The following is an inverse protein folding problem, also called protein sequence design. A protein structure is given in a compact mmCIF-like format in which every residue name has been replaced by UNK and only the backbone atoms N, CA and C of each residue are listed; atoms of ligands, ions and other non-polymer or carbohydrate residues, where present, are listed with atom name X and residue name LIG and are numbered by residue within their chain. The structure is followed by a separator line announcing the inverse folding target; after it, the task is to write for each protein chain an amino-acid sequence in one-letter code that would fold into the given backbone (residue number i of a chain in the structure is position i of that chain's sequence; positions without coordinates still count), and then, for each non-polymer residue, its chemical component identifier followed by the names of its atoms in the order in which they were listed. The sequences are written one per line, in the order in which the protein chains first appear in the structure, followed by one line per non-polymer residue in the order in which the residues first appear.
data_IF_705623500572
#
_entry.id   IF_705623500572
#
_cell.length_a   1.000
_cell.length_b   1.000
_cell.length_c   1.000
_cell.angle_alpha   90.00
_cell.angle_beta   90.00
_cell.angle_gamma   90.00
#
_symmetry.space_group_name_H-M   'P 1'
#
loop_
_entity.id
_entity.type
_entity.pdbx_description
1 polymer ?
#
# COMPACT_ATOMS: atom_id res chain seq x y z
N UNK A 1 3.53 0.33 -0.89
CA UNK A 1 2.64 -1.29 -1.35
C UNK A 1 2.74 -0.38 -2.94
N UNK A 2 3.74 -1.33 -3.55
CA UNK A 2 3.70 -1.35 -4.78
C UNK A 2 1.89 -2.03 -5.34
N UNK A 3 1.53 -1.05 -5.82
CA UNK A 3 0.37 -1.48 -6.62
C UNK A 3 1.11 -2.51 -7.30
N UNK A 4 0.15 -3.81 -7.47
CA UNK A 4 -0.08 -4.83 -8.38
C UNK A 4 -0.24 -4.09 -9.35
N UNK A 5 0.42 -4.30 -10.55
CA UNK A 5 0.29 -3.75 -12.14
C UNK A 5 -0.41 -4.71 -12.96
N UNK A 6 -0.49 -6.04 -12.71
CA UNK A 6 -1.02 -6.77 -13.52
C UNK A 6 -2.37 -7.85 -12.35
N UNK A 7 -3.22 -8.64 -13.06
CA UNK A 7 -4.39 -9.48 -12.28
C UNK A 7 -3.43 -10.52 -12.20
N UNK A 8 -2.23 -10.63 -12.44
CA UNK A 8 -2.04 -12.43 -12.55
C UNK A 8 -1.48 -12.56 -10.85
N UNK A 9 -1.81 -14.04 -10.56
CA UNK A 9 -1.49 -14.47 -9.47
C UNK A 9 0.01 -14.45 -9.11
N UNK A 10 0.66 -13.85 -8.22
CA UNK A 10 2.31 -14.14 -7.54
C UNK A 10 2.23 -15.70 -7.24
N UNK A 11 3.33 -16.48 -7.85
CA UNK A 11 3.75 -17.57 -7.19
C UNK A 11 4.35 -17.17 -5.58
N UNK A 12 4.59 -18.64 -5.14
CA UNK A 12 5.49 -18.57 -3.88
C UNK A 12 7.09 -17.95 -3.62
N UNK A 13 7.30 -17.61 -5.45
CA UNK A 13 8.75 -17.54 -5.33
C UNK A 13 8.82 -16.11 -5.48
N UNK A 14 7.56 -15.37 -5.77
CA UNK A 14 7.30 -13.93 -5.71
C UNK A 14 7.82 -13.23 -4.43
N UNK A 15 8.74 -12.40 -4.63
CA UNK A 15 9.65 -11.86 -3.70
C UNK A 15 8.88 -10.53 -2.77
N UNK A 16 7.91 -10.43 -3.18
CA UNK A 16 6.47 -9.58 -2.26
C UNK A 16 5.40 -10.68 -1.26
N UNK A 17 5.76 -11.76 -1.79
CA UNK A 17 5.16 -13.20 -1.04
C UNK A 17 4.18 -12.82 0.57
N UNK A 18 5.19 -11.60 1.29
CA UNK A 18 4.68 -11.34 2.41
C UNK A 18 3.76 -9.57 2.66
N UNK A 19 3.67 -9.41 1.37
CA UNK A 19 2.68 -8.11 0.80
C UNK A 19 1.23 -8.43 0.49
N UNK A 20 0.32 -7.61 0.80
CA UNK A 20 -1.17 -7.90 0.46
C UNK A 20 -0.96 -8.15 -0.92
N UNK A 21 -0.72 -8.07 -1.84
CA UNK A 21 -0.66 -8.72 -3.32
C UNK A 21 -0.59 -9.70 -3.27
N UNK A 22 -0.05 -10.63 -2.86
CA UNK A 22 0.01 -12.28 -2.58
C UNK A 22 -2.04 -12.41 -2.38
N UNK A 23 -2.29 -11.93 -0.86
CA UNK A 23 -3.63 -12.20 -0.67
C UNK A 23 -5.11 -11.96 -1.75
N UNK A 24 -4.44 -11.22 -2.71
CA UNK A 24 -5.25 -10.79 -3.71
C UNK A 24 -5.54 -11.02 -5.08
N UNK A 25 -6.75 -11.14 -6.13
CA UNK A 25 -6.46 -11.86 -6.99
C UNK A 25 -6.37 -10.52 -7.74
N UNK A 26 -7.07 -9.19 -8.10
CA UNK A 26 -6.90 -8.12 -8.89
C UNK A 26 -5.89 -7.36 -8.11
N UNK A 27 -5.48 -6.23 -9.25
CA UNK A 27 -5.04 -5.12 -8.80
C UNK A 27 -6.04 -3.96 -8.31
N UNK A 28 -5.59 -3.26 -7.36
CA UNK A 28 -6.91 -2.06 -6.64
C UNK A 28 -6.75 -1.01 -7.82
N UNK A 29 -7.66 -0.61 -8.66
CA UNK A 29 -7.56 0.44 -9.48
C UNK A 29 -7.51 2.00 -8.46
N UNK A 30 -7.09 2.85 -9.54
CA UNK A 30 -7.07 4.71 -9.19
C UNK A 30 -7.90 5.41 -8.53
N UNK A 31 -9.29 4.54 -8.61
CA UNK A 31 -10.54 4.62 -7.80
C UNK A 31 -10.38 4.70 -6.18
N UNK A 32 -9.81 3.66 -5.82
CA UNK A 32 -9.51 3.85 -4.70
C UNK A 32 -9.12 4.83 -3.80
N UNK A 33 -7.55 5.18 -4.41
CA UNK A 33 -7.02 6.75 -3.44
C UNK A 33 -7.52 8.04 -3.55
N UNK A 34 -8.88 7.99 -4.93
CA UNK A 34 -9.71 8.96 -4.85
C UNK A 34 -10.80 8.63 -3.84
N UNK A 35 -11.48 7.85 -3.46
CA UNK A 35 -11.93 7.39 -2.85
C UNK A 35 -11.67 7.71 -1.14
N UNK A 36 -10.45 7.23 -1.34
CA UNK A 36 -10.20 7.54 0.13
C UNK A 36 -9.52 8.70 0.57
N UNK A 37 -9.33 9.71 -0.38
CA UNK A 37 -9.25 11.10 -0.33
C UNK A 37 -10.59 11.63 0.37
N UNK A 38 -11.24 11.66 -0.46
CA UNK A 38 -12.69 12.46 -0.34
C UNK A 38 -13.16 12.01 0.89
N UNK A 39 -13.88 10.41 1.10
CA UNK A 39 -14.21 10.10 2.60
C UNK A 39 -13.61 10.73 3.96
N UNK A 40 -11.89 10.19 3.29
CA UNK A 40 -11.09 10.66 4.47
C UNK A 40 -11.49 12.90 4.61
N UNK A 41 -11.35 13.32 3.54
CA UNK A 41 -11.61 14.81 3.96
C UNK A 41 -13.20 14.94 4.68
N UNK A 42 -13.82 14.35 4.12
CA UNK A 42 -15.35 14.64 4.86
C UNK A 42 -15.22 13.96 6.70
N UNK A 43 -14.61 13.29 6.90
CA UNK A 43 -14.23 12.76 7.92
C UNK A 43 -13.52 13.20 8.97
N UNK A 44 -12.63 13.88 8.03
CA UNK A 44 -11.90 14.99 8.73
C UNK A 44 -12.84 16.24 9.12
N UNK A 45 -13.55 16.71 7.97
CA UNK A 45 -14.63 17.84 8.49
C UNK A 45 -15.53 17.85 9.52
N UNK A 46 -16.08 16.51 9.68
CA UNK A 46 -16.90 15.91 10.64
C UNK A 46 -16.29 16.03 12.00
N UNK A 47 -14.80 15.81 12.42
CA UNK A 47 -14.34 15.42 13.54
C UNK A 47 -13.48 16.90 13.59
N UNK A 48 -13.94 18.05 12.93
CA UNK A 48 -13.40 19.39 13.46
C UNK A 48 -11.97 19.42 13.24
N UNK A 49 -11.59 18.47 12.27
CA UNK A 49 -9.58 18.49 12.28
C UNK A 49 -9.34 19.53 11.39
N UNK A 50 -8.30 20.70 11.48
CA UNK A 50 -7.61 21.36 10.79
C UNK A 50 -6.91 20.52 9.54
N UNK A 51 -6.26 19.14 9.79
CA UNK A 51 -5.67 18.38 8.66
C UNK A 51 -6.14 17.01 8.85
N UNK A 52 -6.58 16.24 7.89
CA UNK A 52 -6.35 14.68 7.64
C UNK A 52 -5.21 14.16 8.00
N UNK A 53 -5.19 13.22 9.11
CA UNK A 53 -4.06 12.38 9.48
C UNK A 53 -4.50 10.80 9.31
N UNK A 54 -2.65 10.29 9.86
CA UNK A 54 -3.29 8.88 9.17
C UNK A 54 -4.40 7.86 10.25
N UNK A 55 -4.64 8.91 11.22
CA UNK A 55 -6.04 7.52 11.87
C UNK A 55 -7.17 7.85 11.27
N UNK A 56 -7.65 9.74 10.34
CA UNK A 56 -8.60 9.11 9.79
C UNK A 56 -8.75 8.55 8.36
N UNK A 57 -7.34 8.41 7.74
CA UNK A 57 -7.32 7.66 6.84
C UNK A 57 -7.41 5.76 7.24
N UNK A 58 -7.17 5.31 8.24
CA UNK A 58 -7.14 3.99 8.61
C UNK A 58 -8.56 3.73 9.14
N UNK A 59 -9.41 4.93 9.74
CA UNK A 59 -10.77 4.39 9.70
C UNK A 59 -11.68 4.35 8.85
N UNK A 60 -11.36 5.18 7.66
CA UNK A 60 -12.24 4.81 6.32
C UNK A 60 -11.75 4.17 5.77
N UNK A 61 -10.12 3.91 5.13
CA UNK A 61 -9.68 2.97 4.53
C UNK A 61 -9.93 1.47 4.18
N UNK A 62 -10.62 0.41 4.81
CA UNK A 62 -11.98 -0.26 5.15
C UNK A 62 -12.61 -0.34 3.92
N UNK A 63 -13.64 0.80 4.32
CA UNK A 63 -14.54 0.66 3.64
C UNK A 63 -14.37 1.54 2.01
N UNK A 64 -13.89 1.76 2.09
CA UNK A 64 -13.30 2.06 0.68
C UNK A 64 -12.62 0.84 -0.39
N UNK A 65 -11.91 0.42 0.63
CA UNK A 65 -11.63 -0.89 0.12
C UNK A 65 -11.96 -1.96 -0.26
N UNK A 66 -12.73 -2.38 0.93
CA UNK A 66 -13.88 -3.68 0.86
C UNK A 66 -14.32 -4.17 -0.59
N UNK A 67 -14.90 -3.63 -1.29
CA UNK A 67 -15.62 -3.51 -2.41
C UNK A 67 -14.94 -3.53 -3.87
N UNK A 68 -13.43 -3.34 -3.66
CA UNK A 68 -12.91 -3.07 -4.39
C UNK A 68 -11.63 -4.10 -4.81
N UNK A 69 -11.04 -5.05 -3.54
CA UNK A 69 -10.30 -6.43 -3.31
C UNK A 69 -11.31 -7.31 -3.75
N UNK A 70 -10.43 -8.68 -4.77
CA UNK A 70 -11.27 -9.41 -5.31
C UNK A 70 -9.74 -10.68 -4.42
N UNK A 71 -10.49 -11.30 -3.22
CA UNK A 71 -9.74 -12.06 -2.51
C UNK A 71 -9.19 -13.44 -2.66
N UNK A 72 -8.41 -13.97 -2.81
CA UNK A 72 -7.54 -15.49 -3.22
C UNK A 72 -8.73 -16.71 -2.03
N UNK A 73 -8.88 -17.43 -3.32
CA UNK A 73 -9.84 -18.16 -2.39
C UNK A 73 -9.47 -19.14 -1.32
N UNK A 74 -7.71 -19.08 -1.11
CA UNK A 74 -7.25 -19.70 0.46
C UNK A 74 -7.55 -18.87 1.19
N UNK A 75 -7.66 -17.57 1.08
CA UNK A 75 -7.74 -16.89 2.40
C UNK A 75 -8.93 -16.33 2.72
N UNK A 76 -10.35 -16.39 1.59
CA UNK A 76 -11.23 -16.55 1.91
C UNK A 76 -11.70 -17.98 2.89
N UNK A 77 -11.43 -19.10 2.54
CA UNK A 77 -11.69 -20.24 3.30
C UNK A 77 -11.16 -20.14 4.66
N UNK A 78 -9.79 -20.02 4.27
CA UNK A 78 -9.06 -19.45 5.91
C UNK A 78 -10.07 -18.54 6.71
N UNK A 79 -10.43 -17.59 6.50
CA UNK A 79 -11.52 -16.64 7.55
C UNK A 79 -12.55 -17.12 7.21
N UNK A 80 -13.35 -18.01 6.58
CA UNK A 80 -14.75 -17.96 6.66
C UNK A 80 -15.52 -18.61 7.90
N UNK A 81 -14.82 -19.54 8.68
CA UNK A 81 -15.23 -19.32 9.82
C UNK A 81 -14.89 -19.01 11.11
N UNK A 82 -14.37 -17.99 10.77
CA UNK A 82 -13.50 -17.44 12.18
C UNK A 82 -14.89 -16.39 12.73
N UNK A 83 -14.80 -16.53 13.90
CA UNK A 83 -15.80 -15.45 14.94
C UNK A 83 -15.03 -13.96 14.11
N UNK A 84 -16.60 -13.36 13.75
CA UNK A 84 -16.27 -12.08 13.67
C UNK A 84 -17.45 -11.21 13.82
N UNK A 85 -17.79 -9.86 14.08
CA UNK A 85 -18.62 -8.88 13.95
C UNK A 85 -19.38 -8.00 12.77
N UNK A 86 -18.13 -7.91 11.57
CA UNK A 86 -18.22 -7.37 10.70
C UNK A 86 -18.79 -8.43 9.05
N UNK A 87 -19.49 -8.30 8.23
CA UNK A 87 -19.65 -9.06 7.49
C UNK A 87 -18.21 -9.54 6.19
N UNK A 88 -17.64 -10.36 5.97
CA UNK A 88 -16.64 -11.18 5.68
C UNK A 88 -15.53 -9.83 4.63
N UNK A 89 -15.69 -9.37 3.94
CA UNK A 89 -15.48 -8.43 2.84
C UNK A 89 -14.78 -7.23 3.42
N UNK A 90 -15.76 -7.13 5.15
CA UNK A 90 -15.05 -5.71 5.94
C UNK A 90 -14.43 -6.19 6.50
N UNK A 91 -14.29 -7.35 6.97
CA UNK A 91 -13.62 -7.75 8.10
C UNK A 91 -12.18 -7.73 7.39
N UNK A 92 -11.90 -8.84 6.22
CA UNK A 92 -10.85 -9.11 5.54
C UNK A 92 -9.93 -7.65 5.03
N UNK A 93 -10.88 -6.52 4.62
CA UNK A 93 -10.09 -4.93 4.31
C UNK A 93 -9.68 -4.75 5.57
N UNK A 94 -10.16 -4.39 6.83
CA UNK A 94 -9.73 -3.76 7.86
C UNK A 94 -8.46 -4.73 8.32
N UNK A 95 -8.59 -6.11 8.36
CA UNK A 95 -7.43 -6.66 8.53
C UNK A 95 -5.90 -6.30 7.58
N UNK A 96 -6.43 -6.09 6.61
CA UNK A 96 -5.29 -5.86 5.16
C UNK A 96 -5.09 -4.65 5.54
N UNK A 97 -5.74 -3.18 6.23
CA UNK A 97 -5.60 -1.79 6.42
C UNK A 97 -4.70 -2.06 7.14
N UNK A 98 -4.84 -3.03 8.37
CA UNK A 98 -4.16 -2.72 9.40
C UNK A 98 -2.74 -3.70 9.65
N UNK A 99 -2.83 -5.20 8.41
CA UNK A 99 -1.57 -5.24 7.91
C UNK A 99 -0.40 -3.79 7.51
N UNK A 100 -1.32 -3.30 6.23
CA UNK A 100 -0.49 -2.29 5.34
C UNK A 100 0.02 -1.34 6.26
N UNK A 101 -0.90 -0.97 7.51
CA UNK A 101 -0.49 0.07 8.44
C UNK A 101 0.99 -0.12 9.39
N UNK A 102 0.56 -1.17 9.69
CA UNK A 102 1.91 -2.34 10.70
C UNK A 102 2.89 -1.82 9.79
N UNK A 103 3.05 -2.31 8.59
CA UNK A 103 4.10 -2.06 7.89
C UNK A 103 4.77 -0.76 7.49
N UNK A 104 3.83 0.30 7.36
CA UNK A 104 4.02 1.10 7.17
C UNK A 104 4.93 1.74 8.24
N UNK A 105 4.30 1.53 9.27
CA UNK A 105 5.10 2.00 10.85
C UNK A 105 6.75 1.68 10.78
N UNK A 106 6.56 0.28 10.69
CA UNK A 106 7.86 -0.24 10.68
C UNK A 106 9.10 0.46 9.72
N UNK A 107 8.30 0.45 8.20
CA UNK A 107 9.48 1.06 7.39
C UNK A 107 8.93 2.85 6.95
N UNK A 108 8.54 3.47 7.81
CA UNK A 108 8.52 4.88 7.54
C UNK A 108 9.99 5.78 7.40
N UNK A 109 10.67 5.55 8.38
CA UNK A 109 11.74 6.23 8.54
C UNK A 109 12.78 6.03 7.30
N UNK A 110 12.68 4.53 7.02
CA UNK A 110 14.08 4.28 6.09
C UNK A 110 12.88 4.44 4.39
N UNK A 111 12.11 4.34 4.48
CA UNK A 111 11.06 5.12 3.12
C UNK A 111 11.30 6.54 3.05
N UNK A 112 11.13 7.46 4.18
CA UNK A 112 11.39 9.00 4.41
C UNK A 112 13.29 9.48 3.92
N UNK A 113 13.84 8.58 4.66
CA UNK A 113 15.60 8.35 4.06
C UNK A 113 15.61 8.27 2.38
N UNK A 114 15.13 7.12 2.37
CA UNK A 114 15.12 6.74 0.30
C UNK A 114 14.71 7.70 -0.79
N UNK A 115 13.39 8.50 0.26
CA UNK A 115 12.79 9.16 -0.87
C UNK A 115 13.78 10.41 -0.95
N UNK A 116 14.23 10.99 0.49
CA UNK A 116 14.96 12.30 0.46
C UNK A 116 16.38 11.88 -0.63
N UNK A 117 17.00 11.00 -0.33
CA UNK A 117 18.22 10.65 -0.99
C UNK A 117 17.85 10.54 -2.19
N UNK A 118 16.99 10.41 -2.96
CA UNK A 118 16.30 10.09 -4.20
C UNK A 118 16.20 11.65 -4.81
N UNK A 119 15.45 12.04 -3.86
CA UNK A 119 15.06 13.78 -4.42
C UNK A 119 16.67 14.42 -4.87
N UNK A 120 17.43 14.13 -3.94
CA UNK A 120 18.93 14.78 -3.90
C UNK A 120 19.64 14.64 -4.99
N UNK A 121 19.64 13.38 -5.04
CA UNK A 121 20.13 12.40 -6.24
C UNK A 121 19.34 12.87 -7.76
N UNK A 122 18.60 13.18 -8.01
CA UNK A 122 17.82 13.77 -8.91
C UNK A 122 18.01 15.05 -9.21
N UNK A 123 18.24 16.23 -8.25
CA UNK A 123 18.31 17.49 -8.32
C UNK A 123 19.96 17.80 -8.69
N UNK A 124 20.67 16.83 -8.08
CA UNK A 124 22.31 17.12 -8.47
C UNK A 124 22.35 15.89 -9.71
N UNK A 125 21.84 15.28 -10.61
CA UNK A 125 22.33 14.68 -11.14
C UNK A 125 22.65 13.38 -10.56
N UNK A 126 23.43 13.04 -9.60
CA UNK A 126 24.50 11.97 -8.76
C UNK A 126 23.68 10.89 -8.78
N UNK A 127 23.45 10.00 -10.00
CA UNK A 127 23.07 8.90 -10.08
C UNK A 127 23.67 7.68 -9.50
N UNK A 128 25.26 8.34 -8.31
CA UNK A 128 25.84 6.87 -7.49
C UNK A 128 25.25 6.50 -6.69
N UNK A 129 24.11 7.48 -5.95
CA UNK A 129 23.65 6.74 -5.08
C UNK A 129 22.34 5.56 -5.34
N UNK A 130 23.06 4.64 -4.30
CA UNK A 130 22.63 3.26 -4.30
C UNK A 130 21.44 3.21 -2.62
N UNK A 131 20.33 2.65 -3.40
CA UNK A 131 19.49 2.64 -2.50
C UNK A 131 18.54 1.07 -2.11
N UNK A 132 19.13 1.03 -0.80
CA UNK A 132 18.47 -0.91 -0.81
C UNK A 132 17.34 -0.46 -0.12
N UNK A 133 16.53 -1.84 0.11
CA UNK A 133 15.11 -2.18 1.03
C UNK A 133 14.37 -3.00 0.14
N UNK A 134 13.29 -3.92 1.71
CA UNK A 134 12.70 -5.09 1.15
C UNK A 134 11.53 -4.67 0.91
N UNK A 135 11.33 -3.29 0.36
CA UNK A 135 9.97 -2.61 -0.25
C UNK A 135 9.92 -2.18 -1.81
N UNK A 136 8.94 -2.53 -2.60
CA UNK A 136 8.69 -2.19 -4.05
C UNK A 136 9.34 -0.92 -4.31
N UNK A 137 8.77 -0.01 -3.44
CA UNK A 137 9.30 1.25 -3.67
C UNK A 137 10.94 1.55 -4.44
N UNK A 138 11.65 0.54 -3.05
CA UNK A 138 13.35 0.80 -3.14
C UNK A 138 13.46 0.50 -4.28
N UNK A 139 13.00 -0.54 -4.75
CA UNK A 139 13.56 -0.91 -6.13
C UNK A 139 12.40 -0.01 -7.23
N UNK A 140 11.90 0.78 -7.58
CA UNK A 140 11.02 1.59 -8.02
C UNK A 140 12.19 2.87 -8.14
N UNK A 141 12.73 3.35 -6.85
CA UNK A 141 13.57 4.47 -6.87
C UNK A 141 14.50 4.13 -7.31
N UNK A 142 15.41 3.20 -7.91
CA UNK A 142 16.47 2.64 -8.37
C UNK A 142 16.57 2.37 -9.75
N UNK A 143 15.09 2.07 -9.64
CA UNK A 143 15.13 2.06 -11.37
C UNK A 143 15.09 2.92 -12.00
N UNK A 144 14.72 4.12 -11.53
CA UNK A 144 14.09 5.75 -11.35
C UNK A 144 15.75 6.48 -11.67
N UNK A 145 16.16 6.24 -10.41
CA UNK A 145 18.18 6.79 -10.78
C UNK A 145 19.03 5.85 -11.60
N UNK A 146 18.59 4.57 -12.46
CA UNK A 146 19.53 3.68 -12.85
C UNK A 146 18.50 4.66 -14.66
N UNK A 147 17.56 5.20 -14.61
CA UNK A 147 17.31 5.63 -16.09
C UNK A 147 17.59 6.85 -16.20
N UNK A 148 18.21 7.52 -15.31
CA UNK A 148 18.71 9.10 -15.25
C UNK A 148 20.36 8.81 -15.41
N UNK A 149 21.03 7.60 -15.06
CA UNK A 149 22.02 6.59 -15.66
C UNK A 149 22.33 6.95 -17.01
N UNK A 150 21.20 6.60 -17.88
CA UNK A 150 21.57 6.30 -19.13
C UNK A 150 20.96 7.11 -20.58
N UNK A 151 20.87 8.60 -19.28
CA UNK A 151 20.26 9.47 -20.77
C UNK A 151 21.65 10.64 -20.52
#
# INVERSE_FOLDING_TARGET
YGQKRSNELCDDSCHYAGYLCREIKNCISNRFPMSLKVYSQALGWLLEKEAVDLEVLRAVAPYTLAHRIQWRDDVVAFHQNKCRMDPLPIYLAKEAVRKVYRRYVEQNEEVKRALGMACKAFETNNSETEIKGDHPLFHEIQKDLNGIRNR
#
